data_IF_821868717309
#
_entry.id   IF_821868717309
#
_cell.length_a   1.000
_cell.length_b   1.000
_cell.length_c   1.000
_cell.angle_alpha   90.00
_cell.angle_beta   90.00
_cell.angle_gamma   90.00
#
_symmetry.space_group_name_H-M   'P 1'
#
loop_
_entity.id
_entity.type
_entity.pdbx_description
1 polymer ?
#
# COMPACT_ATOMS: atom_id res chain seq x y z
N UNK A 1 16.38 -4.50 31.24
CA UNK A 1 16.70 -5.10 29.85
C UNK A 1 15.49 -5.98 29.64
N UNK A 2 14.48 -5.30 28.73
CA UNK A 2 13.20 -5.96 28.54
C UNK A 2 13.55 -6.32 27.04
N UNK A 3 13.90 -7.64 26.90
CA UNK A 3 13.36 -7.59 25.53
C UNK A 3 12.37 -8.05 24.60
N UNK A 4 12.06 -6.99 23.89
CA UNK A 4 10.64 -6.27 23.10
C UNK A 4 10.42 -7.77 22.18
N UNK A 5 9.17 -8.81 22.76
CA UNK A 5 9.17 -9.83 21.92
C UNK A 5 8.53 -9.10 20.65
N UNK A 6 9.29 -9.51 19.67
CA UNK A 6 8.94 -9.53 18.25
C UNK A 6 7.81 -10.10 18.06
N UNK A 7 6.50 -9.32 18.11
CA UNK A 7 5.58 -10.16 17.50
C UNK A 7 5.83 -10.76 16.16
N UNK A 8 5.85 -12.11 16.27
CA UNK A 8 6.42 -12.69 14.47
C UNK A 8 5.38 -13.22 14.03
N UNK A 9 5.12 -12.35 13.20
CA UNK A 9 3.28 -12.14 12.21
C UNK A 9 3.67 -13.57 11.53
N UNK A 10 2.88 -14.67 11.61
CA UNK A 10 2.44 -15.74 11.18
C UNK A 10 2.29 -15.35 9.64
N UNK A 11 3.19 -15.59 8.70
CA UNK A 11 2.86 -15.08 7.20
C UNK A 11 1.94 -16.48 7.16
N UNK A 12 0.56 -16.33 6.15
CA UNK A 12 -0.38 -16.99 5.50
C UNK A 12 0.07 -17.95 4.60
N UNK A 13 0.07 -18.94 4.66
CA UNK A 13 0.38 -19.68 3.03
C UNK A 13 -1.00 -20.12 2.54
N UNK A 14 -1.53 -19.94 1.15
CA UNK A 14 -2.42 -21.00 0.56
C UNK A 14 -2.25 -21.92 -0.19
N UNK A 15 -3.28 -22.71 -0.20
CA UNK A 15 -2.43 -23.89 -0.93
C UNK A 15 -2.86 -23.82 -2.84
N UNK A 16 -1.61 -24.56 -2.79
CA UNK A 16 -1.55 -24.87 -4.62
C UNK A 16 -1.81 -26.18 -4.69
N UNK A 17 -2.48 -26.36 -5.54
CA UNK A 17 -2.82 -27.64 -6.84
C UNK A 17 -1.81 -28.36 -7.51
N UNK A 18 -0.86 -29.14 -7.11
CA UNK A 18 0.33 -29.77 -7.44
C UNK A 18 -0.23 -30.55 -8.76
N UNK A 19 -1.04 -31.05 -8.15
CA UNK A 19 -2.08 -32.06 -9.41
C UNK A 19 -1.76 -31.05 -10.58
N UNK A 20 -2.75 -30.14 -10.36
CA UNK A 20 -3.39 -29.57 -11.50
C UNK A 20 -1.88 -28.67 -12.47
N UNK A 21 -0.92 -28.11 -11.88
CA UNK A 21 0.33 -27.98 -11.96
C UNK A 21 1.07 -28.97 -12.62
N UNK A 22 1.60 -30.29 -12.44
CA UNK A 22 2.17 -31.34 -12.89
C UNK A 22 1.31 -31.53 -14.13
N UNK A 23 0.09 -31.87 -14.52
CA UNK A 23 -0.84 -31.51 -15.47
C UNK A 23 -0.75 -30.46 -16.40
N UNK A 24 -0.66 -29.05 -16.33
CA UNK A 24 -0.10 -28.17 -16.97
C UNK A 24 1.70 -28.20 -17.67
N UNK A 25 2.37 -28.88 -16.89
CA UNK A 25 3.49 -29.05 -17.37
C UNK A 25 3.56 -30.18 -17.89
N UNK A 26 2.74 -31.35 -18.28
CA UNK A 26 2.92 -32.54 -19.38
C UNK A 26 2.38 -32.13 -20.17
N UNK A 27 1.15 -31.06 -20.14
CA UNK A 27 0.91 -30.73 -21.39
C UNK A 27 1.09 -29.65 -22.57
N UNK A 28 2.29 -29.30 -21.70
CA UNK A 28 3.24 -27.92 -22.18
C UNK A 28 4.72 -28.29 -22.49
N UNK A 29 5.33 -29.29 -22.08
CA UNK A 29 6.49 -29.63 -21.90
C UNK A 29 6.72 -31.34 -22.06
N UNK A 30 8.59 -31.21 -22.63
CA UNK A 30 8.73 -32.96 -22.54
C UNK A 30 9.34 -33.09 -21.10
N UNK A 31 9.73 -32.29 -20.37
CA UNK A 31 10.57 -32.53 -18.97
C UNK A 31 9.57 -32.68 -18.25
N UNK A 32 9.95 -33.78 -17.42
CA UNK A 32 9.00 -34.39 -15.90
C UNK A 32 9.18 -33.01 -14.83
N UNK A 33 8.17 -33.55 -14.11
CA UNK A 33 7.21 -32.50 -13.30
C UNK A 33 7.92 -32.99 -12.00
N UNK A 34 8.40 -31.84 -10.82
CA UNK A 34 9.06 -32.27 -10.17
C UNK A 34 8.17 -31.56 -9.28
N UNK A 35 8.10 -32.39 -8.23
CA UNK A 35 6.84 -32.45 -6.65
C UNK A 35 7.22 -31.54 -6.20
N UNK A 36 6.22 -30.68 -5.64
CA UNK A 36 6.18 -29.83 -4.69
C UNK A 36 7.26 -28.27 -5.33
N UNK A 37 7.22 -28.38 -6.72
CA UNK A 37 8.12 -27.71 -7.14
C UNK A 37 7.32 -26.14 -7.29
N UNK A 38 5.41 -26.16 -7.49
CA UNK A 38 4.71 -24.76 -8.02
C UNK A 38 4.79 -24.78 -6.41
N UNK A 39 4.57 -24.99 -5.33
CA UNK A 39 4.64 -24.63 -3.60
C UNK A 39 5.37 -23.82 -3.54
N UNK A 40 6.68 -24.43 -3.88
CA UNK A 40 7.96 -24.16 -3.52
C UNK A 40 8.41 -22.12 -4.26
N UNK A 41 7.87 -22.36 -5.32
CA UNK A 41 7.79 -21.10 -6.33
C UNK A 41 6.78 -20.03 -5.59
N UNK A 42 5.74 -20.58 -5.55
CA UNK A 42 4.62 -19.42 -4.66
C UNK A 42 5.21 -19.23 -3.25
N UNK A 43 5.68 -20.24 -2.23
CA UNK A 43 6.05 -19.77 -1.16
C UNK A 43 7.33 -18.60 -1.28
N UNK A 44 8.53 -18.95 -2.34
CA UNK A 44 9.15 -17.85 -2.27
C UNK A 44 8.81 -16.86 -2.99
N UNK A 45 8.09 -16.22 -3.47
CA UNK A 45 7.09 -15.04 -3.85
C UNK A 45 6.54 -14.61 -2.93
N UNK A 46 5.81 -15.07 -1.76
CA UNK A 46 5.31 -14.97 -0.45
C UNK A 46 6.65 -14.33 0.23
N UNK A 47 7.38 -15.03 0.67
CA UNK A 47 8.40 -14.89 1.26
C UNK A 47 9.22 -13.42 0.68
N UNK A 48 9.58 -12.99 -0.35
CA UNK A 48 9.32 -11.87 -0.99
C UNK A 48 8.81 -10.57 -0.95
N UNK A 49 7.43 -10.96 -0.72
CA UNK A 49 6.10 -9.86 -0.69
C UNK A 49 6.15 -9.66 1.20
N UNK A 50 6.35 -10.60 1.84
CA UNK A 50 6.64 -10.45 3.28
C UNK A 50 7.88 -9.72 3.86
N UNK A 51 9.31 -10.00 3.19
CA UNK A 51 10.33 -9.19 3.10
C UNK A 51 9.94 -7.31 2.84
N UNK A 52 9.18 -7.41 2.13
CA UNK A 52 9.04 -5.90 1.39
C UNK A 52 8.15 -5.51 2.32
N UNK A 53 7.14 -6.02 2.78
CA UNK A 53 6.26 -5.54 3.89
C UNK A 53 6.82 -5.44 5.37
N UNK A 54 7.72 -6.14 5.79
CA UNK A 54 8.40 -5.83 6.88
C UNK A 54 9.34 -4.55 6.78
N UNK A 55 10.00 -4.69 5.67
CA UNK A 55 10.63 -3.23 5.12
C UNK A 55 10.03 -1.96 5.31
N UNK A 56 8.84 -2.07 4.54
CA UNK A 56 7.65 -0.76 4.67
C UNK A 56 7.28 -0.85 6.08
N UNK A 57 7.08 -1.84 7.03
CA UNK A 57 6.31 -1.43 8.87
C UNK A 57 7.85 -0.90 9.53
N UNK A 58 9.27 -1.35 9.40
CA UNK A 58 10.30 -0.56 10.05
C UNK A 58 10.42 1.17 9.35
N UNK A 59 9.54 1.43 8.24
CA UNK A 59 9.94 2.97 7.75
C UNK A 59 8.47 3.90 8.38
N UNK A 60 7.45 3.31 8.79
CA UNK A 60 6.31 3.93 8.61
C UNK A 60 5.92 3.39 10.28
N UNK A 61 4.91 4.75 10.21
CA UNK A 61 4.26 4.54 11.79
C UNK A 61 3.41 3.28 12.02
N UNK A 62 3.28 2.86 13.34
CA UNK A 62 2.76 1.43 13.33
C UNK A 62 1.59 1.38 13.12
N UNK A 63 0.53 2.85 13.28
CA UNK A 63 -0.61 2.25 12.86
C UNK A 63 -1.24 2.17 10.77
N UNK A 64 0.13 1.85 10.63
CA UNK A 64 -0.24 1.95 8.93
C UNK A 64 0.17 -0.17 9.10
N UNK A 65 0.62 -1.12 9.81
CA UNK A 65 1.38 -2.05 9.83
C UNK A 65 -0.05 -3.09 9.47
N UNK A 66 -1.00 -2.70 10.52
CA UNK A 66 -2.22 -3.98 10.03
C UNK A 66 -2.89 -3.56 8.78
N UNK A 67 -2.54 -2.43 7.82
CA UNK A 67 -3.00 -2.35 6.43
C UNK A 67 -1.70 -3.17 5.59
N UNK A 68 -0.80 -2.88 5.88
CA UNK A 68 0.22 -3.86 5.20
C UNK A 68 0.17 -4.81 5.24
N UNK A 69 -0.37 -6.04 6.33
CA UNK A 69 -0.44 -7.03 7.03
C UNK A 69 -2.08 -7.12 5.83
N UNK A 70 -2.45 -6.43 6.16
CA UNK A 70 -4.07 -7.09 5.20
C UNK A 70 -3.31 -6.91 3.66
N UNK A 71 -2.77 -6.26 3.18
CA UNK A 71 -2.66 -6.24 1.58
C UNK A 71 -1.25 -7.21 1.79
N UNK A 72 -0.90 -7.90 2.23
CA UNK A 72 0.11 -8.78 2.34
C UNK A 72 -0.52 -10.39 2.25
N UNK A 73 -1.50 -10.45 3.37
CA UNK A 73 -2.30 -11.37 3.04
C UNK A 73 -3.40 -11.69 1.95
N UNK A 74 -3.85 -10.12 1.67
CA UNK A 74 -4.48 -10.17 -0.12
C UNK A 74 -3.53 -10.77 -1.04
N UNK A 75 -2.29 -10.63 -1.22
CA UNK A 75 -1.36 -10.71 -2.29
C UNK A 75 -0.98 -12.04 -2.00
N UNK A 76 -0.70 -12.84 -0.91
CA UNK A 76 -0.37 -14.42 -0.99
C UNK A 76 -2.23 -15.05 -1.30
N UNK A 77 -2.99 -14.91 -0.73
CA UNK A 77 -4.65 -15.39 -1.23
C UNK A 77 -4.39 -15.85 -2.69
N UNK A 78 -4.27 -14.12 -3.45
CA UNK A 78 -4.45 -13.96 -4.60
C UNK A 78 -3.65 -14.48 -5.60
N UNK A 79 -2.75 -14.72 -5.17
CA UNK A 79 -1.63 -14.78 -5.82
C UNK A 79 -1.87 -17.00 -6.13
N UNK A 80 -2.11 -17.36 -4.87
CA UNK A 80 -2.55 -18.65 -4.48
C UNK A 80 -3.63 -19.14 -5.85
N UNK A 81 -4.69 -18.41 -5.68
CA UNK A 81 -5.89 -18.50 -6.91
C UNK A 81 -5.56 -18.05 -8.31
N UNK A 82 -4.85 -17.18 -8.35
CA UNK A 82 -4.10 -16.68 -9.57
C UNK A 82 -3.18 -18.03 -10.40
N UNK A 83 -2.36 -18.71 -9.32
CA UNK A 83 -1.39 -19.69 -10.15
C UNK A 83 -2.10 -20.85 -10.41
N UNK A 84 -3.58 -21.32 -9.14
CA UNK A 84 -3.91 -22.25 -9.62
C UNK A 84 -4.82 -22.18 -10.39
N UNK A 85 -5.52 -21.05 -11.10
CA UNK A 85 -6.50 -21.23 -11.96
C UNK A 85 -5.37 -21.35 -13.17
N UNK A 86 -3.95 -20.34 -13.25
CA UNK A 86 -3.28 -20.49 -14.59
C UNK A 86 -2.96 -21.87 -14.75
N UNK A 87 -2.70 -22.95 -13.71
CA UNK A 87 -2.59 -24.14 -14.48
C UNK A 87 -3.64 -24.83 -15.21
N UNK A 88 -4.77 -24.71 -13.77
CA UNK A 88 -6.05 -25.14 -14.44
C UNK A 88 -6.27 -24.46 -15.99
N UNK A 89 -6.26 -23.53 -16.84
CA UNK A 89 -6.10 -23.47 -17.76
C UNK A 89 -4.75 -24.09 -18.93
N UNK A 90 -3.66 -23.83 -18.34
CA UNK A 90 -3.02 -24.46 -19.23
C UNK A 90 -3.02 -26.45 -19.52
N UNK A 91 -3.56 -26.83 -18.49
CA UNK A 91 -4.19 -28.46 -18.32
C UNK A 91 -4.90 -28.31 -19.91
N UNK A 92 -5.86 -27.47 -20.29
CA UNK A 92 -6.96 -27.62 -21.13
C UNK A 92 -6.38 -28.33 -22.77
N UNK A 93 -5.78 -27.99 -22.99
CA UNK A 93 -5.04 -27.92 -24.25
C UNK A 93 -3.50 -28.38 -24.47
N UNK A 94 -3.34 -29.25 -25.04
CA UNK A 94 -1.48 -29.55 -25.29
C UNK A 94 -1.10 -28.49 -26.28
N UNK A 95 0.14 -27.76 -26.11
CA UNK A 95 0.91 -27.53 -26.81
C UNK A 95 0.79 -28.18 -27.98
N UNK A 96 1.26 -27.10 -29.23
CA UNK A 96 1.41 -28.09 -30.66
C UNK A 96 2.44 -29.21 -30.70
N UNK A 97 3.68 -28.25 -30.16
CA UNK A 97 4.78 -29.16 -29.73
C UNK A 97 4.78 -30.66 -29.14
N UNK A 98 3.63 -30.83 -28.12
CA UNK A 98 3.44 -32.26 -27.48
C UNK A 98 2.55 -32.77 -28.55
N UNK A 99 1.26 -32.18 -29.33
CA UNK A 99 0.07 -33.15 -29.48
C UNK A 99 0.26 -33.06 -31.04
N UNK A 100 1.41 -32.42 -32.03
CA UNK A 100 1.41 -32.00 -32.71
C UNK A 100 0.88 -31.64 -34.13
N UNK A 101 0.78 -31.05 -35.00
CA UNK A 101 0.47 -30.43 -35.71
C UNK A 101 -1.18 -30.79 -36.55
N UNK A 102 -0.98 -32.11 -36.78
CA UNK A 102 -2.40 -32.70 -37.47
C UNK A 102 -3.23 -32.88 -36.24
N UNK A 103 -4.46 -32.50 -36.97
CA UNK A 103 -5.80 -32.01 -35.99
C UNK A 103 -5.61 -31.62 -35.10
N UNK A 104 -4.77 -30.64 -34.46
CA UNK A 104 -4.64 -29.69 -33.93
C UNK A 104 -5.68 -28.91 -33.40
N UNK A 105 -6.11 -28.57 -32.24
CA UNK A 105 -7.60 -28.14 -32.21
C UNK A 105 -7.52 -26.56 -31.62
N UNK A 106 -7.33 -25.92 -32.87
CA UNK A 106 -7.07 -24.19 -32.90
C UNK A 106 -8.44 -23.21 -31.91
N UNK A 107 -9.43 -23.24 -32.40
CA UNK A 107 -10.36 -23.20 -31.28
C UNK A 107 -10.56 -23.15 -29.91
N UNK A 108 -10.50 -24.36 -29.43
CA UNK A 108 -9.87 -24.91 -28.27
C UNK A 108 -8.70 -24.15 -27.58
N UNK A 109 -8.20 -23.69 -28.41
CA UNK A 109 -6.27 -23.27 -27.89
C UNK A 109 -6.65 -21.82 -28.10
N UNK A 110 -7.62 -21.01 -28.85
CA UNK A 110 -7.77 -19.94 -28.63
C UNK A 110 -8.28 -19.46 -27.66
N UNK A 111 -9.30 -20.17 -27.13
CA UNK A 111 -10.00 -19.75 -25.84
C UNK A 111 -9.45 -20.19 -24.78
N UNK A 112 -8.39 -21.07 -25.07
CA UNK A 112 -7.18 -21.09 -23.84
C UNK A 112 -6.62 -19.77 -23.61
N UNK A 113 -6.26 -19.85 -24.79
CA UNK A 113 -4.70 -18.26 -24.78
C UNK A 113 -5.98 -16.96 -24.71
N UNK A 114 -7.46 -16.34 -24.58
CA UNK A 114 -7.83 -15.90 -23.75
C UNK A 114 -8.19 -15.82 -22.29
N UNK A 115 -8.30 -17.13 -22.09
CA UNK A 115 -8.41 -17.16 -20.18
C UNK A 115 -6.83 -16.99 -19.94
N UNK A 116 -5.97 -17.36 -20.60
CA UNK A 116 -4.16 -17.00 -20.04
C UNK A 116 -4.18 -15.46 -20.20
N UNK A 117 -4.64 -15.00 -21.01
CA UNK A 117 -4.94 -13.56 -21.15
C UNK A 117 -5.73 -12.74 -19.97
N UNK A 118 -6.43 -12.99 -19.69
CA UNK A 118 -7.75 -12.66 -18.46
C UNK A 118 -6.32 -13.24 -17.00
N UNK A 119 -5.96 -14.40 -16.98
CA UNK A 119 -5.13 -14.52 -15.46
C UNK A 119 -3.72 -13.68 -15.27
N UNK A 120 -3.28 -12.96 -16.77
CA UNK A 120 -2.36 -12.38 -16.48
C UNK A 120 -3.01 -10.62 -16.13
N UNK A 121 -3.86 -10.33 -16.54
CA UNK A 121 -4.22 -9.48 -16.12
C UNK A 121 -4.30 -8.85 -14.69
N UNK A 122 -5.10 -10.34 -14.25
CA UNK A 122 -5.15 -10.37 -12.51
C UNK A 122 -4.02 -10.82 -11.98
N UNK A 123 -2.74 -10.81 -12.66
CA UNK A 123 -1.19 -11.45 -11.87
C UNK A 123 -1.08 -9.97 -12.00
N UNK A 124 -1.08 -9.01 -13.27
CA UNK A 124 -0.25 -7.88 -12.80
C UNK A 124 -1.23 -6.67 -11.74
N UNK A 125 -2.60 -6.76 -11.59
CA UNK A 125 -3.27 -6.30 -10.68
C UNK A 125 -2.59 -6.96 -9.03
N UNK A 126 -2.12 -8.30 -9.10
CA UNK A 126 -1.56 -8.53 -7.72
C UNK A 126 -0.14 -7.78 -7.86
N UNK A 127 0.72 -8.11 -8.37
CA UNK A 127 1.63 -7.39 -8.43
C UNK A 127 1.77 -5.90 -8.23
N UNK A 128 0.97 -5.26 -8.54
CA UNK A 128 0.64 -3.94 -7.89
C UNK A 128 0.58 -3.65 -6.51
N UNK A 129 -0.32 -5.25 -6.31
CA UNK A 129 -0.29 -5.02 -4.54
C UNK A 129 0.87 -4.67 -4.13
N UNK A 130 2.14 -5.24 -4.12
CA UNK A 130 3.48 -4.94 -3.91
C UNK A 130 3.56 -3.29 -3.56
N UNK A 131 3.14 -2.60 -4.59
CA UNK A 131 3.81 -1.70 -4.73
C UNK A 131 2.48 -0.53 -4.15
N UNK A 132 1.60 -1.11 -3.82
CA UNK A 132 0.91 -0.33 -2.51
C UNK A 132 1.04 -0.51 -1.28
N UNK A 133 1.87 -1.60 -0.86
CA UNK A 133 2.47 -2.23 0.12
C UNK A 133 3.37 -0.69 0.68
N UNK A 134 4.69 -1.17 -0.61
CA UNK A 134 5.47 0.15 -0.75
C UNK A 134 5.03 1.66 -0.50
N UNK A 135 3.97 2.28 -1.05
CA UNK A 135 3.90 3.46 -0.63
C UNK A 135 2.80 3.47 0.44
N UNK A 136 2.47 2.34 0.84
CA UNK A 136 1.46 2.52 2.36
C UNK A 136 2.45 3.88 3.50
N UNK A 137 1.61 4.45 3.96
CA UNK A 137 2.27 5.23 5.22
C UNK A 137 2.80 6.63 4.31
N UNK A 138 3.38 6.05 3.16
CA UNK A 138 4.18 7.36 2.44
C UNK A 138 3.65 8.08 1.90
N UNK A 139 2.34 8.36 1.48
CA UNK A 139 1.50 9.19 1.16
C UNK A 139 0.56 10.32 1.49
N UNK A 140 0.16 11.09 0.87
CA UNK A 140 -1.01 12.03 1.74
C UNK A 140 -2.05 10.66 2.29
N UNK A 141 -3.00 11.06 4.09
CA UNK A 141 -3.86 10.60 4.74
C UNK A 141 -5.18 10.93 3.78
N UNK A 142 -6.07 10.31 3.18
CA UNK A 142 -7.26 10.07 2.51
C UNK A 142 -8.34 10.94 3.20
N UNK A 143 -9.11 11.90 2.82
CA UNK A 143 -10.15 12.62 3.55
C UNK A 143 -11.08 11.10 4.21
N UNK A 144 -11.64 10.66 3.03
CA UNK A 144 -12.40 9.11 3.31
C UNK A 144 -11.85 7.88 4.37
N UNK A 145 -10.75 8.48 4.68
CA UNK A 145 -10.16 7.34 6.25
C UNK A 145 -10.94 7.71 7.50
N UNK A 146 -11.40 7.01 8.17
CA UNK A 146 -11.86 7.06 9.60
C UNK A 146 -11.46 8.07 10.35
N UNK A 147 -9.98 7.57 10.34
CA UNK A 147 -8.95 8.00 11.37
C UNK A 147 -8.30 8.81 10.76
N UNK A 148 -8.67 9.52 9.59
CA UNK A 148 -7.68 10.44 9.07
C UNK A 148 -7.58 11.57 9.83
N UNK A 149 -8.32 12.24 11.32
CA UNK A 149 -7.98 13.42 12.19
C UNK A 149 -6.89 13.06 13.08
N UNK A 150 -7.28 11.54 13.69
CA UNK A 150 -6.19 11.20 14.46
C UNK A 150 -4.65 11.13 13.63
N UNK A 151 -5.07 10.47 12.60
CA UNK A 151 -3.82 10.54 11.61
C UNK A 151 -2.72 11.86 11.68
N UNK A 152 -3.73 12.48 11.19
CA UNK A 152 -3.11 13.82 10.85
C UNK A 152 -2.46 14.89 12.31
N UNK A 153 -3.27 14.17 13.24
CA UNK A 153 -2.63 15.25 14.43
C UNK A 153 -1.50 14.50 15.01
N UNK A 154 -1.32 13.06 15.00
CA UNK A 154 -0.47 12.53 15.32
C UNK A 154 1.31 13.02 14.30
N UNK A 155 0.89 13.41 12.62
CA UNK A 155 1.98 13.64 11.96
C UNK A 155 1.74 15.15 12.62
N UNK A 156 1.07 15.79 12.86
CA UNK A 156 1.24 17.25 13.25
C UNK A 156 2.63 17.11 14.36
N UNK A 157 1.94 16.64 15.84
CA UNK A 157 2.85 16.48 16.97
C UNK A 157 4.14 16.19 16.67
N UNK A 158 4.44 15.35 15.51
CA UNK A 158 5.54 14.87 14.95
C UNK A 158 6.46 15.88 14.38
N UNK A 159 5.28 16.96 13.91
CA UNK A 159 6.24 17.86 13.02
C UNK A 159 6.89 19.02 13.93
N UNK A 160 6.39 19.12 14.84
CA UNK A 160 6.08 20.39 16.03
C UNK A 160 7.29 19.75 16.21
N UNK A 161 7.15 18.76 16.87
CA UNK A 161 8.49 18.35 17.94
C UNK A 161 9.86 18.29 17.41
N UNK A 162 10.00 17.83 16.24
CA UNK A 162 11.18 18.38 14.58
C UNK A 162 11.38 19.50 14.81
N UNK A 163 10.18 20.83 15.04
CA UNK A 163 10.38 21.93 14.61
C UNK A 163 11.48 22.54 15.79
N UNK A 164 10.79 21.75 17.22
CA UNK A 164 11.29 22.68 18.08
C UNK A 164 12.75 21.52 18.40
N UNK A 165 13.11 20.41 18.16
CA UNK A 165 14.66 19.92 18.31
C UNK A 165 15.37 20.99 17.11
N UNK A 166 15.29 21.38 15.84
CA UNK A 166 15.89 22.00 15.21
C UNK A 166 16.25 23.21 15.28
N UNK A 167 15.17 24.25 15.77
CA UNK A 167 15.16 25.34 17.12
C UNK A 167 16.44 25.41 18.01
N UNK A 168 16.38 24.57 18.76
CA UNK A 168 17.16 23.75 19.75
C UNK A 168 18.24 23.60 19.75
N UNK A 169 18.79 22.77 18.77
CA UNK A 169 19.75 22.11 18.60
C UNK A 169 20.64 23.17 17.57
N UNK A 170 20.22 24.00 16.94
CA UNK A 170 20.12 25.31 16.16
C UNK A 170 20.80 26.54 17.32
N UNK A 171 20.07 26.63 18.53
CA UNK A 171 20.72 27.56 19.29
C UNK A 171 21.26 26.96 20.39
N UNK A 172 21.76 25.65 20.67
CA UNK A 172 22.63 25.10 21.17
C UNK A 172 24.12 25.35 20.03
N UNK A 173 24.15 24.94 19.37
CA UNK A 173 25.51 25.33 18.48
C UNK A 173 25.72 26.19 18.50
N UNK A 174 24.85 27.55 17.99
CA UNK A 174 25.05 29.16 18.11
C UNK A 174 26.00 29.18 19.17
N UNK A 175 25.50 28.85 20.85
CA UNK A 175 26.00 28.90 21.55
C UNK A 175 27.43 28.66 22.04
N UNK A 176 27.82 26.85 21.66
CA UNK A 176 28.48 26.25 21.97
C UNK A 176 29.47 26.32 21.11
N UNK A 177 29.17 25.85 19.87
CA UNK A 177 30.26 26.27 18.36
C UNK A 177 30.51 24.56 18.21
N UNK A 178 29.76 23.95 19.03
CA UNK A 178 29.92 22.59 18.49
C UNK A 178 28.82 21.66 18.71
N UNK A 179 28.40 20.58 18.41
CA UNK A 179 27.06 19.51 18.43
C UNK A 179 27.55 18.64 19.64
N UNK A 180 28.72 17.95 20.15
CA UNK A 180 28.85 17.30 21.67
C UNK A 180 28.50 17.99 22.49
N UNK A 181 27.72 16.94 23.14
CA UNK A 181 26.94 16.90 24.53
C UNK A 181 25.87 17.73 23.96
N UNK A 182 24.83 17.61 23.30
CA UNK A 182 23.53 17.81 23.05
C UNK A 182 22.66 17.09 23.30
N UNK A 183 22.19 17.19 24.41
CA UNK A 183 21.00 16.29 25.11
C UNK A 183 19.87 15.56 24.00
N UNK A 184 19.49 16.41 22.92
CA UNK A 184 18.61 16.22 22.22
C UNK A 184 18.57 15.31 20.91
N UNK A 185 20.08 14.98 21.02
CA UNK A 185 20.52 14.08 19.97
C UNK A 185 21.09 13.03 20.65
N UNK A 186 20.78 11.92 19.30
CA UNK A 186 21.68 11.00 19.33
C UNK A 186 23.17 10.64 19.20
N UNK A 187 24.77 9.73 20.08
CA UNK A 187 25.38 10.58 19.21
C UNK A 187 25.63 9.86 17.86
N UNK A 188 24.74 8.85 16.81
CA UNK A 188 24.59 8.67 15.45
C UNK A 188 23.98 9.94 14.87
N UNK A 189 23.16 10.63 16.02
CA UNK A 189 22.16 11.78 14.74
C UNK A 189 23.78 13.38 14.91
N UNK A 190 24.42 13.31 15.89
CA UNK A 190 25.52 14.16 16.35
C UNK A 190 26.79 13.80 15.01
N UNK A 191 27.13 12.79 14.52
CA UNK A 191 28.14 12.41 13.44
C UNK A 191 27.21 12.40 12.25
N UNK A 192 26.02 12.52 12.22
CA UNK A 192 25.64 12.76 10.55
C UNK A 192 25.17 14.21 10.16
N UNK A 193 24.81 14.27 11.39
CA UNK A 193 24.80 16.59 10.98
C UNK A 193 26.37 16.77 11.17
N UNK A 194 27.43 16.52 11.49
CA UNK A 194 29.14 16.88 11.93
C UNK A 194 29.05 16.63 10.20
N UNK A 195 28.81 15.46 9.51
CA UNK A 195 29.16 14.68 8.50
C UNK A 195 28.19 16.31 7.21
N UNK A 196 27.04 15.97 7.36
CA UNK A 196 26.48 17.08 6.79
C UNK A 196 26.78 17.94 6.91
N UNK A 197 27.37 19.03 7.87
CA UNK A 197 28.10 20.24 7.99
C UNK A 197 29.19 20.08 7.52
N UNK A 198 30.48 19.21 7.29
CA UNK A 198 31.38 19.18 6.55
C UNK A 198 30.97 19.17 5.37
N UNK A 199 30.29 18.22 4.36
CA UNK A 199 30.12 18.62 3.57
C UNK A 199 29.26 19.72 2.78
N UNK A 200 29.08 20.82 3.32
CA UNK A 200 28.84 21.92 2.86
C UNK A 200 29.56 22.75 2.35
N UNK A 201 29.04 23.21 1.16
CA UNK A 201 29.51 24.65 0.42
C UNK A 201 29.56 25.41 1.02
N UNK A 202 28.60 26.26 1.98
CA UNK A 202 28.54 27.32 2.86
C UNK A 202 29.56 27.82 3.37
N UNK A 203 30.36 28.78 4.18
CA UNK A 203 31.36 28.92 4.80
C UNK A 203 30.71 29.43 6.42
N UNK A 204 29.33 29.46 6.69
CA UNK A 204 28.94 28.71 8.06
C UNK A 204 27.77 27.84 8.60
N UNK A 205 28.01 26.80 8.28
CA UNK A 205 27.69 25.79 7.87
C UNK A 205 26.51 25.32 9.28
N UNK A 206 25.42 25.14 9.38
CA UNK A 206 24.17 24.89 10.40
C UNK A 206 23.71 23.53 10.05
N UNK A 207 23.67 22.85 11.68
CA UNK A 207 23.50 21.89 11.91
C UNK A 207 21.45 21.76 11.02
N UNK A 208 20.89 22.90 10.90
CA UNK A 208 19.63 22.43 10.70
C UNK A 208 19.64 24.15 9.55
N UNK A 209 19.77 23.87 8.59
CA UNK A 209 19.72 24.98 7.34
C UNK A 209 17.99 25.59 7.54
N UNK A 210 18.07 26.86 7.52
CA UNK A 210 16.80 27.91 7.45
C UNK A 210 15.76 27.28 6.34
N UNK A 211 15.95 26.86 4.92
CA UNK A 211 14.97 26.22 4.29
C UNK A 211 14.44 24.65 5.17
N UNK A 212 14.88 24.24 6.00
CA UNK A 212 14.51 23.05 6.69
C UNK A 212 13.76 23.32 7.78
N UNK A 213 13.97 24.69 7.97
CA UNK A 213 12.84 25.11 9.06
C UNK A 213 11.52 25.78 8.52
N UNK A 214 11.96 26.37 7.50
CA UNK A 214 10.54 27.67 6.60
C UNK A 214 9.72 25.96 6.23
N UNK A 215 10.33 25.00 5.40
CA UNK A 215 9.54 23.95 4.72
C UNK A 215 8.81 22.76 5.62
N UNK A 216 9.20 22.81 6.91
CA UNK A 216 8.51 21.88 8.53
C UNK A 216 7.26 23.10 8.79
N UNK A 217 8.23 24.68 8.96
CA UNK A 217 6.79 25.31 9.68
C UNK A 217 5.50 25.42 8.37
N UNK A 218 6.33 25.07 7.07
CA UNK A 218 4.98 25.29 5.81
C UNK A 218 3.73 24.18 6.19
N UNK A 219 4.70 23.12 5.94
CA UNK A 219 3.94 21.51 6.20
C UNK A 219 2.72 21.78 7.68
N UNK A 220 3.55 21.79 8.80
CA UNK A 220 2.95 22.31 10.17
C UNK A 220 1.56 22.92 9.72
N UNK A 221 1.50 24.28 9.04
CA UNK A 221 0.17 24.81 8.54
C UNK A 221 -0.60 24.53 7.82
N UNK A 222 -0.11 23.13 6.72
CA UNK A 222 -0.61 22.52 6.04
C UNK A 222 -1.60 21.26 6.40
N UNK A 223 -0.50 20.91 7.64
CA UNK A 223 -1.76 20.00 8.41
C UNK A 223 -2.74 20.40 9.35
N UNK A 224 -2.35 21.65 9.44
CA UNK A 224 -3.26 22.14 10.90
C UNK A 224 -4.53 22.89 9.86
N UNK A 225 -4.32 23.33 8.75
CA UNK A 225 -5.54 23.05 8.24
C UNK A 225 -6.40 22.71 7.43
N UNK A 226 -5.79 21.19 7.12
CA UNK A 226 -6.33 19.94 6.87
C UNK A 226 -7.01 19.29 7.76
N UNK A 227 -6.87 19.69 8.95
CA UNK A 227 -7.27 19.05 10.33
C UNK A 227 -8.85 19.47 10.43
N UNK A 228 -8.29 21.19 10.78
CA UNK A 228 -9.61 21.64 10.92
C UNK A 228 -10.96 21.85 9.54
N UNK A 229 -10.21 21.76 8.17
CA UNK A 229 -11.52 21.21 7.29
C UNK A 229 -11.83 20.12 7.57
N UNK A 230 -11.09 19.12 7.83
CA UNK A 230 -12.12 18.14 8.29
C UNK A 230 -12.82 17.54 9.16
N UNK A 231 -12.23 18.55 10.07
CA UNK A 231 -13.30 18.45 11.40
C UNK A 231 -14.23 19.08 11.52
N UNK A 232 -14.23 20.75 10.27
CA UNK A 232 -15.64 20.87 9.84
C UNK A 232 -16.66 20.41 9.22
N UNK A 233 -16.07 19.40 8.59
CA UNK A 233 -16.67 18.80 7.36
C UNK A 233 -17.44 17.78 8.25
N UNK A 234 -16.65 16.70 9.63
CA UNK A 234 -17.37 15.95 10.10
C UNK A 234 -18.33 16.90 11.33
N UNK A 235 -18.72 17.71 11.46
CA UNK A 235 -19.63 18.55 12.23
C UNK A 235 -20.82 19.39 11.50
N UNK A 236 -20.45 19.07 9.85
CA UNK A 236 -21.48 19.39 9.29
C UNK A 236 -22.31 17.93 9.11
N UNK A 237 -23.68 18.10 9.83
CA UNK A 237 -24.76 17.41 9.68
C UNK A 237 -25.72 17.84 8.22
N UNK A 238 -25.16 16.42 7.07
CA UNK A 238 -25.80 16.59 6.08
C UNK A 238 -27.14 16.12 6.79
N UNK A 239 -28.51 16.96 6.14
CA UNK A 239 -29.86 16.33 6.43
C UNK A 239 -30.29 15.64 5.41
N UNK A 240 -29.53 15.88 3.94
CA UNK A 240 -30.40 15.55 2.93
C UNK A 240 -31.10 16.42 2.23
N UNK A 241 -32.12 16.18 1.30
CA UNK A 241 -33.16 17.36 0.98
C UNK A 241 -33.97 16.16 0.39
N UNK A 242 -35.58 16.80 0.22
CA UNK A 242 -36.58 16.16 -0.23
C UNK A 242 -37.04 17.01 -1.75
N UNK A 243 -37.30 16.73 -2.96
CA UNK A 243 -37.31 16.79 -4.35
C UNK A 243 -38.68 16.58 -4.72
N UNK A 244 -39.40 17.12 -5.31
CA UNK A 244 -40.59 16.50 -6.11
C UNK A 244 -40.93 14.68 -6.45
N UNK A 245 -41.02 13.92 -5.79
CA UNK A 245 -40.67 12.74 -6.47
C UNK A 245 -39.75 11.69 -5.65
N UNK A 246 -38.71 12.62 -4.40
CA UNK A 246 -38.47 11.62 -4.13
C UNK A 246 -37.37 12.58 -2.79
N UNK A 247 -36.56 11.67 -2.34
CA UNK A 247 -35.20 12.52 -1.29
C UNK A 247 -34.36 11.86 -1.45
N UNK A 248 -32.88 13.19 -1.39
CA UNK A 248 -31.60 12.68 -1.01
C UNK A 248 -31.07 12.33 0.45
N UNK A 249 -30.64 11.35 0.53
CA UNK A 249 -29.90 11.45 2.31
C UNK A 249 -28.65 10.61 1.76
N UNK A 250 -27.88 10.84 3.22
CA UNK A 250 -26.65 9.93 2.96
C UNK A 250 -26.09 9.15 4.14
N UNK A 251 -25.82 8.21 3.13
CA UNK A 251 -25.53 6.98 3.56
C UNK A 251 -23.78 7.26 4.28
N UNK A 252 -23.88 7.28 5.69
CA UNK A 252 -22.47 7.60 6.38
C UNK A 252 -21.50 6.44 6.38
N UNK A 253 -21.97 5.16 6.00
CA UNK A 253 -21.31 4.19 5.97
C UNK A 253 -20.64 3.81 4.99
N UNK A 254 -21.04 3.88 3.55
CA UNK A 254 -20.33 4.13 2.39
C UNK A 254 -20.05 5.50 2.04
N UNK A 255 -20.11 6.59 2.48
CA UNK A 255 -19.47 7.76 2.25
C UNK A 255 -20.65 8.41 0.76
N UNK A 256 -21.70 8.05 0.53
CA UNK A 256 -22.30 8.08 -0.48
C UNK A 256 -23.82 9.00 -0.25
N UNK A 257 -24.14 9.86 -1.41
CA UNK A 257 -25.16 10.10 -1.47
C UNK A 257 -26.51 9.20 -2.07
N UNK A 258 -27.10 8.62 -1.39
CA UNK A 258 -28.32 8.10 -2.26
C UNK A 258 -29.76 8.94 -2.26
N UNK A 259 -30.27 8.45 -3.43
CA UNK A 259 -31.12 8.62 -3.79
C UNK A 259 -31.74 7.84 -3.86
N UNK A 260 -33.61 8.45 -3.12
CA UNK A 260 -34.64 7.36 -3.29
C UNK A 260 -36.03 8.46 -3.81
N UNK A 261 -36.42 7.33 -4.64
CA UNK A 261 -37.39 7.96 -5.93
C UNK A 261 -38.99 7.20 -4.90
N UNK A 262 -40.12 8.08 -4.96
CA UNK A 262 -41.22 8.02 -4.78
C UNK A 262 -41.82 6.89 -5.30
N UNK A 263 -41.66 6.58 -6.26
CA UNK A 263 -41.88 5.70 -7.27
C UNK A 263 -40.67 5.44 -8.80
N UNK A 264 -41.27 4.33 -9.73
CA UNK A 264 -40.37 4.32 -10.88
C UNK A 264 -40.22 5.60 -11.56
N UNK A 265 -38.04 5.99 -11.44
CA UNK A 265 -38.27 7.55 -12.13
C UNK A 265 -38.58 7.07 -13.90
N UNK A 266 -38.57 8.21 -14.64
CA UNK A 266 -38.67 8.01 -15.78
C UNK A 266 -37.99 7.85 -16.92
N UNK A 267 -38.11 8.01 -17.65
CA UNK A 267 -36.77 6.67 -18.88
C UNK A 267 -35.18 8.36 -19.09
N UNK A 268 -35.83 9.54 -19.19
CA UNK A 268 -34.88 10.11 -19.10
C UNK A 268 -34.04 10.29 -17.63
N UNK A 269 -34.49 10.94 -16.34
CA UNK A 269 -34.47 11.01 -15.26
C UNK A 269 -33.41 9.87 -14.94
N UNK A 270 -33.44 8.66 -15.44
CA UNK A 270 -32.82 7.07 -15.60
C UNK A 270 -31.50 7.59 -16.08
N UNK A 271 -31.54 8.35 -17.13
CA UNK A 271 -30.24 8.20 -17.82
C UNK A 271 -29.19 9.48 -17.66
N UNK A 272 -29.59 10.45 -16.60
CA UNK A 272 -29.17 11.75 -15.86
C UNK A 272 -28.28 10.91 -14.73
N UNK A 273 -29.06 9.88 -14.39
CA UNK A 273 -28.33 9.52 -13.12
C UNK A 273 -26.76 8.06 -13.44
#
# INVERSE_FOLDING_TARGET
MARSIKEVHTINYYSINEGAARRAKEMNSFSDYKEGSATAEYRAMVDKAAAIAEQQKSRVDPMYHEKIDHLLDTYARKLAENMNQGFAIDARVPSVMIAGPANFPVGKKEKQNRARDSNMEEWRYIQGLLDKIRSTGMGGISADDPAAIEKLQKKLNGLERSQLIMKEVNAYYRKHGKLDGCALLSPDQIEKLKASMASSWRSDPRPFESYQLTNNNAEIRRVKARIEQLSKQAQQEFSGWEFDGGRVEMNREDNRLQVFFDGKPDADARAEL
#
